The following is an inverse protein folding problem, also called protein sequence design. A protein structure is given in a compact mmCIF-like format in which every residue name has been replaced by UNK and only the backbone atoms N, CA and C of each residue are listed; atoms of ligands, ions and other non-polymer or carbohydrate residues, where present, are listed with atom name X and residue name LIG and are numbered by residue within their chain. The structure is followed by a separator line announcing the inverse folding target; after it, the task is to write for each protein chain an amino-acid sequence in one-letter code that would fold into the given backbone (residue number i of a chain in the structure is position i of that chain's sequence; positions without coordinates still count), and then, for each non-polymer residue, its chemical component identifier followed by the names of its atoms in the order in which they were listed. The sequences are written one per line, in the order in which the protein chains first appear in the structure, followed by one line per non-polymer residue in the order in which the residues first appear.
data_IF_044705494123
#
_entry.id   IF_044705494123
#
_cell.length_a   1.000
_cell.length_b   1.000
_cell.length_c   1.000
_cell.angle_alpha   90.00
_cell.angle_beta   90.00
_cell.angle_gamma   90.00
#
_symmetry.space_group_name_H-M   'P 1'
#
loop_
_entity.id
_entity.type
_entity.pdbx_description
1 polymer ?
#
# COMPACT_ATOMS: atom_id res chain seq x y z
N UNK A 1 -52.41 -8.79 50.80
CA UNK A 1 -52.99 -8.36 49.50
C UNK A 1 -51.82 -8.81 48.63
N UNK A 2 -52.01 -10.40 48.36
CA UNK A 2 -51.69 -10.69 47.32
C UNK A 2 -51.55 -10.65 45.32
N UNK A 3 -50.61 -10.17 45.08
CA UNK A 3 -50.50 -9.91 43.56
C UNK A 3 -50.39 -11.02 42.73
N UNK A 4 -51.24 -11.09 41.53
CA UNK A 4 -50.46 -12.48 40.70
C UNK A 4 -49.70 -12.49 39.60
N UNK A 5 -49.38 -13.25 39.20
CA UNK A 5 -48.25 -12.71 38.04
C UNK A 5 -48.76 -13.23 36.88
N UNK A 6 -48.21 -12.26 35.77
CA UNK A 6 -49.04 -12.23 34.30
C UNK A 6 -48.72 -13.54 33.53
N UNK A 7 -49.78 -14.11 32.67
CA UNK A 7 -49.84 -15.22 31.69
C UNK A 7 -48.57 -14.59 30.54
N UNK A 8 -47.87 -15.99 30.10
CA UNK A 8 -47.37 -16.23 29.40
C UNK A 8 -48.42 -16.67 27.83
N UNK A 9 -48.11 -15.28 26.87
CA UNK A 9 -48.51 -15.60 25.34
C UNK A 9 -47.98 -16.12 24.56
N UNK A 10 -48.10 -17.50 23.96
CA UNK A 10 -47.50 -17.84 23.38
C UNK A 10 -48.43 -17.71 21.50
N UNK A 11 -47.26 -17.32 20.49
CA UNK A 11 -47.63 -17.52 19.08
C UNK A 11 -47.31 -16.32 18.41
N UNK A 12 -46.20 -16.96 17.82
CA UNK A 12 -45.32 -17.00 16.59
C UNK A 12 -44.96 -17.79 15.30
N UNK A 13 -45.74 -17.65 14.30
CA UNK A 13 -45.32 -19.22 13.63
C UNK A 13 -44.24 -19.02 12.61
N UNK A 14 -44.66 -20.55 12.16
CA UNK A 14 -43.52 -20.97 11.07
C UNK A 14 -43.20 -20.62 9.67
N UNK A 15 -42.13 -19.83 9.59
CA UNK A 15 -42.05 -19.23 7.95
C UNK A 15 -40.61 -19.63 7.67
N UNK A 16 -40.31 -20.55 7.93
CA UNK A 16 -39.24 -20.91 7.20
C UNK A 16 -38.91 -21.58 5.86
N UNK A 17 -38.52 -20.51 5.08
CA UNK A 17 -38.09 -20.71 3.88
C UNK A 17 -37.49 -22.38 3.25
N UNK A 18 -38.34 -23.31 1.93
CA UNK A 18 -37.82 -24.61 1.78
C UNK A 18 -36.06 -24.84 1.28
N UNK A 19 -35.81 -26.13 2.18
CA UNK A 19 -34.77 -27.02 2.30
C UNK A 19 -34.81 -27.26 0.62
N UNK A 20 -33.24 -26.62 -0.09
CA UNK A 20 -33.26 -27.09 -1.29
C UNK A 20 -32.01 -28.30 -1.09
N UNK A 21 -33.07 -29.46 -1.58
CA UNK A 21 -32.98 -30.89 -1.93
C UNK A 21 -31.63 -31.06 -3.36
N UNK A 22 -30.44 -31.55 -2.79
CA UNK A 22 -29.74 -32.49 -3.59
C UNK A 22 -29.97 -32.49 -5.08
N UNK A 23 -28.88 -31.60 -5.44
CA UNK A 23 -28.26 -32.65 -6.80
C UNK A 23 -27.22 -33.42 -6.86
N UNK A 24 -27.39 -35.02 -7.19
CA UNK A 24 -26.44 -35.68 -7.06
C UNK A 24 -25.68 -36.22 -8.30
N UNK A 25 -24.63 -36.32 -8.47
CA UNK A 25 -23.99 -37.23 -9.44
C UNK A 25 -24.27 -36.81 -10.84
N UNK A 26 -22.83 -36.61 -11.37
CA UNK A 26 -22.44 -37.48 -12.33
C UNK A 26 -21.63 -36.98 -13.45
N UNK A 27 -20.21 -36.82 -13.34
CA UNK A 27 -19.11 -37.03 -14.55
C UNK A 27 -18.10 -37.53 -14.53
N UNK A 28 -17.86 -39.06 -15.15
CA UNK A 28 -16.76 -39.25 -15.58
C UNK A 28 -15.70 -39.08 -15.53
N UNK A 29 -15.13 -40.27 -14.73
CA UNK A 29 -13.76 -40.30 -14.35
C UNK A 29 -13.10 -40.76 -16.02
N UNK A 30 -12.06 -40.16 -16.74
CA UNK A 30 -11.36 -41.08 -17.65
C UNK A 30 -10.08 -41.47 -17.21
N UNK A 31 -9.68 -42.49 -18.02
CA UNK A 31 -8.67 -43.42 -17.89
C UNK A 31 -7.03 -42.88 -17.51
N UNK A 32 -6.43 -43.82 -16.61
CA UNK A 32 -4.95 -43.96 -16.26
C UNK A 32 -3.98 -44.49 -17.92
N UNK A 33 -3.67 -43.97 -18.65
CA UNK A 33 -2.36 -44.04 -19.32
C UNK A 33 -1.40 -44.13 -19.07
N UNK A 34 -0.76 -45.70 -18.32
CA UNK A 34 0.28 -46.35 -18.13
C UNK A 34 0.85 -46.48 -19.77
N UNK A 35 2.66 -45.38 -19.67
CA UNK A 35 3.25 -45.38 -20.72
C UNK A 35 4.74 -45.47 -19.47
N UNK A 36 5.35 -46.07 -19.44
CA UNK A 36 6.58 -47.00 -19.81
C UNK A 36 7.99 -46.49 -19.73
N UNK A 37 8.43 -46.97 -18.80
CA UNK A 37 10.28 -46.35 -18.90
C UNK A 37 10.99 -46.36 -20.01
N UNK A 38 11.64 -45.37 -20.48
CA UNK A 38 13.42 -45.82 -20.99
C UNK A 38 13.94 -44.34 -20.46
N UNK A 39 15.03 -44.68 -19.86
CA UNK A 39 16.55 -44.28 -19.54
C UNK A 39 17.23 -45.46 -20.80
N UNK A 40 18.62 -45.00 -20.70
CA UNK A 40 19.26 -43.67 -21.17
C UNK A 40 19.28 -43.14 -21.68
N UNK A 41 20.27 -41.79 -22.91
CA UNK A 41 21.39 -41.74 -23.35
C UNK A 41 22.02 -40.27 -23.59
N UNK A 42 23.31 -40.16 -22.38
CA UNK A 42 24.12 -38.74 -22.98
C UNK A 42 24.62 -39.17 -24.33
N UNK A 43 24.76 -38.21 -25.16
CA UNK A 43 25.73 -37.93 -25.51
C UNK A 43 26.63 -35.90 -25.76
N UNK A 44 27.68 -36.02 -25.11
CA UNK A 44 29.12 -35.22 -26.01
C UNK A 44 28.38 -33.71 -26.38
N UNK A 45 28.84 -32.83 -25.71
CA UNK A 45 29.25 -31.70 -26.02
C UNK A 45 29.88 -31.01 -27.44
N UNK A 46 29.85 -30.26 -28.29
CA UNK A 46 30.59 -29.15 -29.15
C UNK A 46 30.85 -27.79 -28.49
N UNK A 47 31.77 -27.26 -27.99
CA UNK A 47 32.49 -25.92 -28.10
C UNK A 47 32.26 -25.38 -29.63
N UNK A 48 31.36 -24.19 -29.52
CA UNK A 48 31.72 -23.32 -30.47
C UNK A 48 31.99 -21.54 -29.97
N UNK A 49 32.72 -20.84 -30.02
CA UNK A 49 32.94 -19.73 -30.34
C UNK A 49 32.19 -19.63 -31.48
N UNK A 50 30.83 -18.37 -31.58
CA UNK A 50 30.81 -17.77 -32.79
C UNK A 50 30.68 -16.15 -32.64
N UNK A 51 31.10 -15.47 -32.46
CA UNK A 51 31.86 -14.29 -33.02
C UNK A 51 30.36 -13.96 -34.19
N UNK A 52 28.64 -13.15 -33.44
CA UNK A 52 28.15 -12.42 -34.33
C UNK A 52 27.78 -11.25 -33.64
N UNK A 53 27.39 -10.02 -34.78
CA UNK A 53 28.22 -8.90 -34.76
C UNK A 53 27.62 -7.57 -34.40
N UNK A 54 28.47 -6.62 -35.15
CA UNK A 54 28.45 -5.17 -34.79
C UNK A 54 27.13 -4.81 -35.36
N UNK A 55 26.37 -4.52 -34.72
CA UNK A 55 25.07 -4.13 -34.74
C UNK A 55 24.87 -2.55 -35.46
N UNK A 56 24.74 -2.40 -36.39
CA UNK A 56 24.37 -1.14 -37.29
C UNK A 56 23.38 -0.63 -36.30
N UNK A 57 23.59 0.57 -35.25
CA UNK A 57 22.14 0.98 -35.12
C UNK A 57 21.14 1.64 -36.31
N UNK A 58 20.10 1.25 -36.66
CA UNK A 58 19.04 1.45 -37.08
C UNK A 58 18.58 2.93 -36.29
N UNK A 59 18.90 4.14 -37.04
CA UNK A 59 18.27 5.50 -36.71
C UNK A 59 16.78 4.99 -36.81
N UNK A 60 15.88 5.68 -35.70
CA UNK A 60 14.60 5.41 -35.71
C UNK A 60 14.02 6.82 -36.65
N UNK A 61 13.63 6.63 -37.42
CA UNK A 61 12.89 7.73 -38.65
C UNK A 61 11.38 7.78 -38.16
N UNK A 62 11.01 7.19 -37.17
CA UNK A 62 9.67 7.41 -36.29
C UNK A 62 9.74 7.96 -35.13
N UNK A 63 10.79 8.65 -35.07
CA UNK A 63 11.68 9.71 -33.96
C UNK A 63 11.50 11.37 -34.67
N UNK A 64 11.75 11.48 -35.95
CA UNK A 64 11.96 12.46 -36.95
C UNK A 64 10.40 13.03 -37.07
N UNK A 65 9.66 12.60 -36.66
CA UNK A 65 8.10 13.09 -37.28
C UNK A 65 7.43 13.98 -35.71
N UNK A 66 7.81 13.24 -34.77
CA UNK A 66 7.30 13.87 -34.20
C UNK A 66 8.21 15.12 -33.35
N UNK A 67 9.12 15.10 -33.82
CA UNK A 67 10.09 16.64 -33.71
C UNK A 67 10.03 17.69 -34.56
N UNK A 68 9.78 17.17 -36.05
CA UNK A 68 9.13 18.30 -36.84
C UNK A 68 7.89 18.87 -36.64
N UNK A 69 6.82 17.92 -35.81
CA UNK A 69 5.99 18.79 -35.38
C UNK A 69 5.98 20.22 -34.44
N UNK A 70 7.27 19.67 -33.52
CA UNK A 70 7.76 21.16 -32.62
C UNK A 70 8.50 22.26 -33.24
N UNK A 71 9.09 21.77 -34.55
CA UNK A 71 10.19 22.27 -35.31
C UNK A 71 9.15 23.70 -35.82
N UNK A 72 7.99 23.14 -36.59
CA UNK A 72 6.88 23.84 -36.92
C UNK A 72 5.76 24.77 -36.60
N UNK A 73 6.06 24.22 -35.26
CA UNK A 73 5.42 25.35 -34.34
C UNK A 73 5.96 26.37 -33.66
N UNK A 74 7.16 26.48 -33.75
CA UNK A 74 8.35 27.61 -33.79
C UNK A 74 7.80 28.68 -34.57
N UNK A 75 7.72 28.56 -35.71
CA UNK A 75 8.16 29.47 -37.01
C UNK A 75 6.46 29.67 -37.27
N UNK A 76 6.12 30.36 -36.14
CA UNK A 76 4.95 31.67 -36.21
C UNK A 76 3.62 31.61 -36.46
N UNK A 77 3.50 30.09 -37.24
CA UNK A 77 1.77 30.08 -37.17
C UNK A 77 1.52 29.16 -35.92
N UNK A 78 1.45 29.05 -35.07
CA UNK A 78 1.03 28.44 -33.86
C UNK A 78 -0.88 28.90 -33.90
N UNK A 79 -1.65 28.35 -34.25
CA UNK A 79 -3.11 28.85 -33.58
C UNK A 79 -2.89 29.30 -32.40
N UNK A 80 -3.84 30.57 -32.14
CA UNK A 80 -4.11 31.31 -30.66
C UNK A 80 -4.41 30.63 -30.01
N UNK A 81 -5.11 29.44 -30.38
CA UNK A 81 -5.58 28.34 -29.12
C UNK A 81 -4.15 27.81 -28.34
N UNK A 82 -3.46 28.09 -29.23
CA UNK A 82 -2.06 27.41 -28.09
C UNK A 82 -1.10 28.25 -27.43
N UNK A 83 -1.31 29.43 -27.57
CA UNK A 83 -0.88 30.52 -26.92
C UNK A 83 -1.35 30.58 -25.79
N UNK A 84 -3.19 30.24 -25.89
CA UNK A 84 -3.78 30.88 -24.79
C UNK A 84 -3.60 29.49 -23.68
N UNK A 85 -3.84 28.40 -24.39
CA UNK A 85 -3.76 26.90 -23.92
C UNK A 85 -2.41 26.77 -22.47
N UNK A 86 -1.22 27.51 -23.03
CA UNK A 86 0.09 28.01 -22.67
C UNK A 86 0.19 29.06 -21.35
N UNK A 87 -0.58 30.45 -21.99
CA UNK A 87 -0.90 31.23 -20.74
C UNK A 87 -1.92 30.71 -19.25
N UNK A 88 -2.87 29.89 -19.96
CA UNK A 88 -3.84 29.47 -19.00
C UNK A 88 -2.87 28.23 -18.39
N UNK A 89 -2.51 26.81 -18.52
CA UNK A 89 -1.42 26.87 -17.83
C UNK A 89 -0.78 26.80 -16.97
N UNK A 90 -0.17 28.49 -17.32
CA UNK A 90 1.36 29.00 -16.44
C UNK A 90 0.08 29.22 -15.43
N UNK A 91 -1.04 30.55 -15.77
CA UNK A 91 -1.87 30.99 -14.30
C UNK A 91 -1.89 29.63 -13.43
N UNK A 92 -2.62 28.65 -13.87
CA UNK A 92 -3.13 27.36 -13.63
C UNK A 92 -2.36 26.96 -12.07
N UNK A 93 -0.99 26.93 -12.56
CA UNK A 93 0.13 26.32 -12.00
C UNK A 93 0.68 27.14 -11.36
N UNK A 94 0.26 28.45 -11.71
CA UNK A 94 1.20 29.76 -10.45
C UNK A 94 -0.04 30.12 -9.45
N UNK A 95 -1.48 29.32 -9.24
CA UNK A 95 -2.18 29.51 -8.43
C UNK A 95 -1.87 28.12 -7.58
N UNK A 96 -1.67 27.19 -8.05
CA UNK A 96 -1.60 25.82 -7.21
C UNK A 96 -0.39 26.30 -6.55
N UNK A 97 0.95 26.80 -7.16
CA UNK A 97 1.88 26.95 -6.45
C UNK A 97 1.90 28.04 -4.89
N UNK A 98 1.07 28.85 -5.31
CA UNK A 98 0.78 29.77 -4.69
C UNK A 98 -0.06 29.41 -3.03
N UNK A 99 -1.21 28.33 -3.59
CA UNK A 99 -1.49 27.58 -2.53
C UNK A 99 -0.57 26.83 -1.47
N UNK A 100 0.05 26.21 -2.61
CA UNK A 100 1.25 25.06 -1.98
C UNK A 100 1.80 25.67 -0.70
N UNK A 101 2.19 27.07 -1.36
CA UNK A 101 3.01 28.29 -0.27
C UNK A 101 2.57 28.60 0.62
N UNK A 102 1.52 29.05 0.47
CA UNK A 102 0.78 30.34 1.56
C UNK A 102 -0.47 28.79 2.29
N UNK A 103 -0.08 28.08 3.02
CA UNK A 103 -1.08 27.26 4.04
C UNK A 103 -1.31 27.93 4.63
N UNK A 104 -2.03 28.93 5.14
CA UNK A 104 -2.68 29.64 6.23
C UNK A 104 -4.19 28.68 6.38
N UNK A 105 -4.38 28.77 7.93
CA UNK A 105 -6.02 28.70 7.93
C UNK A 105 -7.21 28.72 6.60
N UNK A 106 -7.17 30.35 6.32
CA UNK A 106 -8.22 30.87 5.01
C UNK A 106 -7.72 30.10 3.94
N UNK A 107 -6.55 29.52 3.69
CA UNK A 107 -6.11 29.23 2.35
C UNK A 107 -6.63 27.71 2.61
N UNK A 108 -6.75 27.02 3.35
CA UNK A 108 -7.24 25.58 3.55
C UNK A 108 -8.81 25.57 3.44
N UNK A 109 -9.47 26.55 3.68
CA UNK A 109 -11.08 26.53 3.39
C UNK A 109 -11.10 26.74 2.46
N UNK A 110 -10.06 27.62 1.37
CA UNK A 110 -10.21 28.46 0.03
C UNK A 110 -10.03 27.34 -0.88
N UNK A 111 -9.46 26.14 -0.70
CA UNK A 111 -8.63 25.32 -1.37
C UNK A 111 -9.37 24.49 -2.63
N UNK A 112 -10.64 24.07 -2.07
CA UNK A 112 -11.54 23.92 -2.66
C UNK A 112 -11.98 23.93 -4.09
N UNK A 113 -12.54 25.57 -3.84
CA UNK A 113 -12.72 26.30 -4.67
C UNK A 113 -12.14 27.25 -5.60
N UNK A 114 -10.83 27.29 -5.02
CA UNK A 114 -9.30 27.35 -6.41
C UNK A 114 -9.19 26.25 -7.00
N UNK A 115 -9.36 25.47 -6.80
CA UNK A 115 -9.09 23.66 -7.63
C UNK A 115 -10.29 23.65 -8.14
N UNK A 116 -11.00 23.82 -7.80
CA UNK A 116 -12.48 23.73 -8.61
C UNK A 116 -12.55 24.25 -9.56
N UNK A 117 -12.21 25.97 -9.62
CA UNK A 117 -11.97 26.66 -10.93
C UNK A 117 -11.24 26.61 -11.57
N UNK A 118 -10.15 26.42 -11.04
CA UNK A 118 -8.64 25.76 -12.31
C UNK A 118 -9.52 24.69 -12.77
N UNK A 119 -9.88 23.67 -12.19
CA UNK A 119 -10.86 22.58 -13.54
C UNK A 119 -11.53 22.63 -13.78
N UNK A 120 -12.29 23.80 -13.91
CA UNK A 120 -13.35 24.41 -14.71
C UNK A 120 -12.63 25.12 -16.44
N UNK A 121 -11.77 25.99 -15.92
CA UNK A 121 -10.56 26.34 -16.74
C UNK A 121 -10.10 25.58 -17.61
N UNK A 122 -9.76 24.26 -16.90
CA UNK A 122 -8.90 23.63 -17.91
C UNK A 122 -9.75 22.46 -18.76
N UNK A 123 -10.86 22.49 -18.43
CA UNK A 123 -11.70 21.94 -18.87
C UNK A 123 -12.19 22.65 -20.25
N UNK A 124 -12.16 23.99 -20.26
CA UNK A 124 -12.78 25.24 -21.25
C UNK A 124 -11.79 25.23 -22.14
N UNK A 125 -10.58 25.39 -21.64
CA UNK A 125 -8.95 25.08 -22.49
C UNK A 125 -8.65 23.03 -22.70
N UNK A 126 -9.33 22.55 -22.39
CA UNK A 126 -8.62 21.08 -22.95
C UNK A 126 -7.61 20.89 -22.55
N UNK A 127 -7.22 21.01 -21.21
CA UNK A 127 -6.10 21.38 -20.47
C UNK A 127 -6.72 19.76 -19.18
N UNK A 128 -5.53 18.92 -19.01
CA UNK A 128 -6.21 17.94 -18.18
C UNK A 128 -5.61 18.42 -16.79
N UNK A 129 -6.62 18.90 -15.69
CA UNK A 129 -5.73 18.73 -14.09
C UNK A 129 -5.07 18.12 -13.53
N UNK A 130 -5.68 16.86 -13.67
CA UNK A 130 -4.85 15.89 -13.04
C UNK A 130 -3.55 15.15 -13.38
N UNK A 131 -3.36 15.39 -14.78
CA UNK A 131 -2.20 15.57 -15.34
C UNK A 131 -0.97 16.25 -15.01
N UNK A 132 -1.79 17.69 -14.78
CA UNK A 132 -0.72 18.96 -14.14
C UNK A 132 -0.11 18.85 -12.75
N UNK A 133 -1.62 18.68 -11.63
CA UNK A 133 -1.32 18.50 -10.33
C UNK A 133 -0.04 17.29 -10.63
N UNK A 134 0.13 16.21 -11.26
CA UNK A 134 1.18 15.22 -10.89
C UNK A 134 2.51 15.36 -11.43
N UNK A 135 2.75 16.42 -12.02
CA UNK A 135 4.36 17.44 -12.97
C UNK A 135 4.81 17.51 -12.04
N UNK A 136 6.14 16.99 -11.66
CA UNK A 136 6.94 18.16 -10.77
C UNK A 136 8.05 19.26 -11.47
N UNK A 137 6.51 20.35 -11.19
CA UNK A 137 7.48 21.74 -11.70
C UNK A 137 7.73 22.87 -11.01
N UNK A 138 7.41 22.38 -9.16
CA UNK A 138 7.99 22.84 -8.11
C UNK A 138 9.42 22.31 -8.06
N UNK A 139 10.60 22.81 -8.43
CA UNK A 139 11.86 22.20 -7.75
C UNK A 139 12.28 20.60 -7.63
N UNK A 140 11.66 20.44 -9.02
CA UNK A 140 11.32 18.89 -9.68
C UNK A 140 10.57 17.90 -8.37
N UNK A 141 9.88 18.32 -8.05
CA UNK A 141 8.86 17.66 -7.24
C UNK A 141 7.60 18.05 -7.44
N UNK A 142 6.33 17.14 -7.13
CA UNK A 142 4.96 17.95 -7.54
C UNK A 142 4.49 18.89 -6.04
N UNK A 143 3.56 19.55 -6.73
CA UNK A 143 2.30 20.45 -5.99
C UNK A 143 2.02 19.16 -4.42
N UNK A 144 2.22 17.98 -4.34
CA UNK A 144 1.62 17.34 -3.13
C UNK A 144 2.17 17.23 -2.40
N UNK A 145 3.66 16.63 -3.07
CA UNK A 145 5.02 16.87 -2.50
C UNK A 145 5.37 17.91 -1.68
N UNK A 146 4.80 19.47 -2.01
CA UNK A 146 5.55 20.62 -1.24
C UNK A 146 4.04 21.03 -0.60
N UNK A 147 3.17 20.48 -0.50
CA UNK A 147 2.05 20.28 0.22
C UNK A 147 1.78 19.89 1.32
N UNK A 148 2.83 18.37 1.35
CA UNK A 148 2.82 17.94 2.54
C UNK A 148 4.50 18.37 3.51
N UNK A 149 5.65 18.89 2.65
CA UNK A 149 6.65 19.21 3.52
C UNK A 149 6.79 20.47 4.06
N UNK A 150 5.85 21.50 3.42
CA UNK A 150 5.24 22.87 3.93
C UNK A 150 4.34 22.97 4.71
N UNK A 151 4.08 22.06 5.24
CA UNK A 151 2.83 21.58 6.57
C UNK A 151 3.61 22.19 7.56
N UNK A 152 2.67 22.81 8.44
CA UNK A 152 3.17 23.49 9.99
C UNK A 152 2.74 22.02 10.75
N UNK A 153 3.87 21.89 11.33
CA UNK A 153 3.99 20.80 12.59
C UNK A 153 2.86 20.73 13.99
N UNK A 154 2.52 22.27 13.76
CA UNK A 154 2.07 22.63 15.26
C UNK A 154 0.30 22.39 15.27
N UNK A 155 -0.56 21.99 14.52
CA UNK A 155 -1.68 21.54 13.92
C UNK A 155 -1.72 20.48 14.77
N UNK A 156 -2.16 20.60 16.19
CA UNK A 156 -2.80 20.02 16.85
C UNK A 156 -3.30 18.65 15.89
N UNK A 157 -2.83 17.04 17.08
CA UNK A 157 -2.92 15.98 16.19
C UNK A 157 -4.75 15.68 15.82
N UNK A 158 -4.92 15.74 14.59
CA UNK A 158 -6.34 16.01 14.56
C UNK A 158 -6.92 14.95 14.43
N UNK A 159 -8.33 14.74 14.08
CA UNK A 159 -8.95 13.47 14.61
C UNK A 159 -8.22 12.49 13.92
N UNK A 160 -8.30 11.09 14.33
CA UNK A 160 -7.88 10.24 13.86
C UNK A 160 -8.02 9.48 12.19
N UNK A 161 -7.49 9.82 11.14
CA UNK A 161 -7.62 9.50 10.08
C UNK A 161 -8.54 10.49 9.13
N UNK A 162 -8.08 12.25 9.69
CA UNK A 162 -8.77 13.11 9.08
C UNK A 162 -7.44 13.65 8.12
N UNK A 163 -7.44 13.62 6.49
CA UNK A 163 -6.34 14.24 5.52
C UNK A 163 -6.78 16.19 5.86
N UNK A 164 -5.66 16.54 6.02
CA UNK A 164 -5.42 17.86 6.04
C UNK A 164 -6.14 18.45 4.30
N UNK A 165 -6.77 19.32 4.79
CA UNK A 165 -7.85 19.82 3.76
C UNK A 165 -7.41 19.89 2.53
N UNK A 166 -6.05 20.91 2.63
CA UNK A 166 -5.56 20.78 1.36
C UNK A 166 -4.74 19.96 0.47
N UNK A 167 -4.43 18.86 1.37
CA UNK A 167 -3.63 17.23 0.56
C UNK A 167 -4.78 16.60 0.23
N UNK A 168 -5.96 16.92 1.30
CA UNK A 168 -7.30 15.79 0.54
C UNK A 168 -7.98 16.42 -0.78
N UNK A 169 -8.30 17.66 -0.94
CA UNK A 169 -8.34 18.05 -2.04
C UNK A 169 -7.39 17.96 -3.54
N UNK A 170 -6.20 18.55 -2.92
CA UNK A 170 -5.18 18.09 -4.00
C UNK A 170 -5.26 16.71 -4.63
N UNK A 171 -4.88 15.64 -3.57
CA UNK A 171 -5.11 13.95 -3.91
C UNK A 171 -7.31 13.96 -4.62
N UNK A 172 -8.10 14.50 -4.31
CA UNK A 172 -8.75 14.49 -5.32
C UNK A 172 -8.92 14.60 -6.92
N UNK A 173 -8.54 16.24 -6.81
CA UNK A 173 -8.39 16.37 -8.58
C UNK A 173 -7.17 16.16 -9.01
N UNK A 174 -6.19 15.21 -8.08
CA UNK A 174 -5.07 14.02 -9.38
C UNK A 174 -5.74 12.88 -9.22
N UNK A 175 -6.38 12.27 -8.73
CA UNK A 175 -6.92 11.02 -8.92
C UNK A 175 -7.18 10.85 -10.47
N UNK A 176 -7.17 9.68 -11.06
CA UNK A 176 -6.22 8.68 -10.47
C UNK A 176 -4.40 8.98 -10.41
N UNK A 177 -3.96 8.58 -8.98
CA UNK A 177 -2.58 8.72 -8.96
C UNK A 177 -1.54 7.76 -9.48
N UNK A 178 -0.73 8.37 -11.04
CA UNK A 178 0.57 7.34 -10.75
C UNK A 178 1.76 6.82 -9.82
N UNK A 179 2.26 6.05 -10.40
CA UNK A 179 3.31 5.27 -9.11
C UNK A 179 4.44 6.61 -8.65
N UNK A 180 4.76 7.47 -10.15
CA UNK A 180 5.64 8.71 -9.96
C UNK A 180 5.16 9.66 -8.30
N UNK A 181 3.94 10.05 -8.77
CA UNK A 181 3.75 10.70 -7.49
C UNK A 181 2.98 9.83 -6.47
N UNK A 182 2.85 8.75 -6.29
CA UNK A 182 2.84 8.01 -5.08
C UNK A 182 4.03 7.88 -4.35
N UNK A 183 5.37 7.70 -4.98
CA UNK A 183 6.71 7.64 -4.29
C UNK A 183 7.01 9.36 -3.69
N UNK A 184 6.31 10.21 -5.02
CA UNK A 184 6.89 11.45 -4.23
C UNK A 184 6.41 11.71 -2.51
N UNK A 185 4.61 11.55 -3.12
CA UNK A 185 4.15 11.55 -1.40
C UNK A 185 4.83 10.61 -0.49
N UNK A 186 5.13 9.58 -0.76
CA UNK A 186 5.86 8.69 0.37
C UNK A 186 7.48 9.72 0.68
N UNK A 187 7.67 10.19 -0.04
CA UNK A 187 9.33 10.70 0.18
C UNK A 187 8.84 12.05 1.05
N UNK A 188 8.00 12.23 0.32
CA UNK A 188 7.48 14.19 1.15
C UNK A 188 7.11 13.43 3.14
N UNK A 189 6.24 12.25 3.07
CA UNK A 189 6.34 11.94 4.27
C UNK A 189 7.60 11.33 4.96
N UNK A 190 8.49 10.82 4.52
CA UNK A 190 9.58 10.13 5.00
C UNK A 190 10.16 11.61 5.06
N UNK A 191 10.59 12.62 4.21
CA UNK A 191 11.45 13.76 4.76
C UNK A 191 10.73 14.58 5.94
N UNK A 192 9.55 14.37 6.30
CA UNK A 192 8.86 15.02 7.49
C UNK A 192 8.49 14.51 8.38
N UNK A 193 9.26 13.02 8.84
CA UNK A 193 9.06 11.85 9.44
C UNK A 193 7.68 11.50 9.73
N UNK A 194 6.35 12.20 9.11
CA UNK A 194 5.27 12.42 9.62
C UNK A 194 4.20 10.89 9.39
N UNK A 195 4.53 10.12 9.89
CA UNK A 195 3.96 8.74 10.46
C UNK A 195 2.40 8.77 10.48
N UNK A 196 1.66 9.86 11.09
CA UNK A 196 -0.04 9.67 11.28
C UNK A 196 -0.36 10.32 9.58
N UNK A 197 0.19 11.48 9.12
CA UNK A 197 -0.32 11.26 7.95
C UNK A 197 -0.04 10.93 7.12
N UNK A 198 1.33 9.75 7.41
CA UNK A 198 1.24 8.89 6.21
C UNK A 198 0.36 7.72 6.17
N UNK A 199 -0.13 7.48 7.53
CA UNK A 199 -1.31 6.78 8.16
C UNK A 199 -2.34 7.31 6.97
N UNK A 200 -2.59 8.49 7.37
CA UNK A 200 -4.25 9.10 6.97
C UNK A 200 -4.29 8.96 5.47
N UNK A 201 -2.99 9.27 5.05
CA UNK A 201 -3.05 9.00 3.42
C UNK A 201 -3.19 7.21 2.78
N UNK A 202 -2.95 7.17 3.37
CA UNK A 202 -3.10 5.26 3.11
C UNK A 202 -4.04 4.81 3.16
N UNK A 203 -4.97 5.58 3.89
CA UNK A 203 -6.35 5.00 4.32
C UNK A 203 -7.25 5.76 2.92
N UNK A 204 -6.96 6.46 2.74
CA UNK A 204 -7.37 7.18 1.30
C UNK A 204 -7.55 6.12 0.14
N UNK A 205 -8.87 6.49 -0.67
CA UNK A 205 -8.87 5.22 -1.62
C UNK A 205 -8.12 5.98 -3.04
N UNK A 206 -7.88 7.00 -2.89
CA UNK A 206 -6.86 7.53 -4.02
C UNK A 206 -5.61 7.02 -3.73
N UNK A 207 -5.05 7.07 -3.11
CA UNK A 207 -3.54 7.10 -2.32
C UNK A 207 -3.45 5.10 -2.56
N UNK A 208 -3.94 4.76 -2.01
CA UNK A 208 -4.12 3.12 -1.70
C UNK A 208 -5.20 2.60 -1.97
N UNK A 209 -5.63 2.41 -2.86
CA UNK A 209 -6.48 1.31 -3.78
C UNK A 209 -6.46 0.04 -3.18
N UNK A 210 -7.06 -0.66 -2.25
CA UNK A 210 -7.28 -2.25 -2.43
C UNK A 210 -7.18 -2.89 -3.78
N UNK A 211 -6.36 -3.47 -3.82
CA UNK A 211 -6.78 -4.32 -5.13
C UNK A 211 -7.72 -4.66 -5.65
N UNK A 212 -8.22 -4.37 -6.98
CA UNK A 212 -9.67 -4.95 -6.88
C UNK A 212 -10.23 -6.21 -6.67
N UNK A 213 -9.31 -7.29 -6.95
CA UNK A 213 -9.34 -8.38 -6.58
C UNK A 213 -9.19 -8.47 -5.38
N UNK A 214 -8.75 -7.87 -4.22
CA UNK A 214 -9.39 -8.41 -3.03
C UNK A 214 -10.86 -7.23 -2.52
N UNK A 215 -10.84 -6.39 -2.87
CA UNK A 215 -12.12 -6.02 -2.85
C UNK A 215 -13.22 -6.54 -3.02
N UNK A 216 -13.03 -7.20 -4.12
CA UNK A 216 -13.80 -8.02 -4.66
C UNK A 216 -14.22 -9.71 -4.00
N UNK A 217 -13.23 -10.07 -3.39
CA UNK A 217 -12.98 -11.35 -2.82
C UNK A 217 -13.16 -11.38 -1.22
N UNK A 218 -12.94 -9.89 -0.65
CA UNK A 218 -13.25 -10.07 0.76
C UNK A 218 -14.62 -9.38 1.30
N UNK A 219 -14.91 -8.50 -0.26
CA UNK A 219 -16.47 -7.62 0.00
C UNK A 219 -16.19 -6.22 0.41
N UNK A 220 -17.15 -5.48 -0.14
CA UNK A 220 -17.46 -4.36 0.20
C UNK A 220 -16.78 -2.98 1.41
N UNK A 221 -16.71 -4.01 2.49
CA UNK A 221 -16.27 -3.73 3.59
C UNK A 221 -15.24 -4.51 4.38
N UNK A 222 -14.18 -4.05 4.18
CA UNK A 222 -12.82 -4.21 5.07
C UNK A 222 -12.54 -3.65 5.95
N UNK A 223 -12.37 -3.58 6.91
CA UNK A 223 -12.18 -2.56 8.42
C UNK A 223 -10.44 -2.43 7.73
N UNK A 224 -10.10 -0.77 7.96
CA UNK A 224 -8.71 -0.90 7.45
C UNK A 224 -7.88 -1.30 8.37
N UNK A 225 -6.60 -1.53 8.04
CA UNK A 225 -5.37 -2.10 9.27
C UNK A 225 -5.31 -0.85 10.11
N UNK A 226 -4.77 -1.04 11.35
CA UNK A 226 -4.47 -0.26 12.01
C UNK A 226 -2.88 -0.29 12.09
N UNK A 227 -1.82 1.01 12.39
CA UNK A 227 -0.56 0.84 12.69
C UNK A 227 -0.46 1.84 13.66
N UNK A 228 0.33 1.72 15.16
CA UNK A 228 0.75 2.59 16.05
C UNK A 228 2.66 2.38 16.05
N UNK A 229 2.91 3.48 16.13
CA UNK A 229 4.55 3.73 15.95
C UNK A 229 5.12 4.55 17.26
N UNK A 230 5.65 3.88 18.15
CA UNK A 230 5.84 4.51 19.49
C UNK A 230 7.17 4.60 19.16
N UNK A 231 7.96 6.06 19.14
CA UNK A 231 9.20 6.28 18.70
C UNK A 231 9.45 7.26 19.82
N UNK A 232 10.41 7.02 20.67
CA UNK A 232 11.50 8.09 21.37
C UNK A 232 12.01 8.71 20.86
N UNK A 233 12.17 9.81 21.91
CA UNK A 233 12.68 11.14 20.94
C UNK A 233 14.19 10.93 20.72
N UNK A 234 15.07 10.01 20.64
CA UNK A 234 16.28 9.42 20.32
C UNK A 234 16.35 9.04 18.97
N UNK A 235 17.31 9.55 18.10
CA UNK A 235 17.62 9.02 16.52
C UNK A 235 18.01 7.48 16.88
N UNK A 236 18.37 7.42 17.33
CA UNK A 236 19.13 5.48 17.63
C UNK A 236 18.40 4.64 18.84
N UNK A 237 17.40 5.67 19.77
CA UNK A 237 16.47 4.72 20.23
C UNK A 237 15.82 3.25 20.00
N UNK A 238 15.52 2.55 20.59
CA UNK A 238 14.17 1.19 19.78
C UNK A 238 13.22 2.14 19.75
N UNK A 239 12.12 1.43 18.97
CA UNK A 239 11.02 2.23 18.63
C UNK A 239 10.27 1.00 18.46
N UNK A 240 9.02 0.65 19.05
CA UNK A 240 7.51 -0.27 19.06
C UNK A 240 7.24 0.09 17.77
N UNK A 241 6.47 -0.89 17.12
CA UNK A 241 4.79 -1.02 16.54
C UNK A 241 3.85 -1.90 16.55
N UNK A 242 2.99 -1.06 17.33
CA UNK A 242 1.96 -2.14 17.51
C UNK A 242 0.91 -2.17 15.92
N UNK A 243 0.30 -3.19 15.49
CA UNK A 243 -0.47 -3.52 14.36
C UNK A 243 -1.69 -4.46 14.19
N UNK A 244 -2.76 -3.70 14.09
CA UNK A 244 -4.29 -4.93 13.73
C UNK A 244 -4.22 -5.16 12.34
N UNK A 245 -4.41 -6.16 12.30
CA UNK A 245 -4.55 -6.31 10.56
C UNK A 245 -6.20 -7.38 10.59
N UNK A 246 -6.69 -6.34 9.94
CA UNK A 246 -8.19 -6.78 9.89
C UNK A 246 -8.13 -8.25 8.79
N UNK A 247 -9.28 -9.23 8.96
CA UNK A 247 -9.38 -10.11 8.11
C UNK A 247 -8.45 -10.87 7.93
N UNK A 248 -7.45 -11.37 8.63
CA UNK A 248 -5.88 -11.22 8.32
C UNK A 248 -5.88 -12.81 7.55
N UNK A 249 -6.44 -14.01 8.20
CA UNK A 249 -6.06 -15.35 7.45
C UNK A 249 -6.77 -15.59 6.61
N UNK A 250 -8.40 -14.37 6.15
CA UNK A 250 -9.14 -14.67 4.61
C UNK A 250 -7.90 -14.13 3.15
N UNK A 251 -7.11 -12.78 3.84
CA UNK A 251 -6.40 -12.32 2.80
C UNK A 251 -5.26 -12.69 2.57
N UNK A 252 -4.55 -13.97 4.21
CA UNK A 252 -3.72 -14.54 3.56
C UNK A 252 -3.74 -15.77 2.44
N UNK A 253 -5.28 -16.36 2.82
CA UNK A 253 -5.61 -17.83 1.61
C UNK A 253 -5.96 -16.99 0.62
N UNK A 254 -6.40 -15.38 -0.01
CA UNK A 254 -6.55 -15.21 -0.96
C UNK A 254 -6.00 -14.44 -2.01
N UNK A 255 -5.04 -13.74 -1.34
CA UNK A 255 -3.76 -12.58 -1.92
C UNK A 255 -2.89 -13.23 -1.70
N UNK A 256 -2.51 -14.28 -0.60
CA UNK A 256 -1.08 -14.62 -0.03
C UNK A 256 -0.36 -13.69 0.33
N UNK A 257 -0.42 -12.59 0.61
CA UNK A 257 0.02 -11.36 0.83
C UNK A 257 -0.40 -10.18 1.80
N UNK A 258 -0.19 -9.75 2.52
CA UNK A 258 -0.72 -8.77 3.52
C UNK A 258 0.55 -7.46 3.67
N UNK A 259 0.31 -6.33 3.46
CA UNK A 259 1.75 -5.57 3.81
C UNK A 259 0.96 -4.12 4.75
N UNK A 260 2.08 -4.03 5.84
CA UNK A 260 2.20 -2.53 6.75
C UNK A 260 3.19 -2.00 5.88
N UNK A 261 3.49 -0.66 5.75
CA UNK A 261 4.34 0.56 5.63
C UNK A 261 4.31 1.09 7.02
N UNK A 262 4.89 1.69 7.18
CA UNK A 262 5.33 2.61 8.04
C UNK A 262 6.88 3.28 8.45
N UNK A 263 6.72 4.88 8.60
CA UNK A 263 7.69 5.74 8.89
C UNK A 263 8.58 5.67 10.45
N UNK A 264 9.76 5.43 10.54
CA UNK A 264 10.39 5.48 11.84
C UNK A 264 11.60 6.14 11.28
N UNK A 265 12.28 7.09 12.36
CA UNK A 265 13.22 7.15 12.10
C UNK A 265 14.09 7.72 10.67
N UNK A 266 13.29 8.03 10.45
CA UNK A 266 13.35 8.53 8.89
C UNK A 266 13.93 7.98 7.68
N UNK A 267 12.74 6.38 8.01
CA UNK A 267 12.79 5.20 7.11
C UNK A 267 11.87 4.99 7.11
N UNK A 268 11.39 4.53 5.67
CA UNK A 268 10.05 3.47 5.53
C UNK A 268 10.16 2.59 5.42
N UNK A 269 9.58 1.72 6.87
CA UNK A 269 9.57 -0.01 6.88
C UNK A 269 8.08 -0.44 6.32
N UNK A 270 8.27 -1.56 5.73
CA UNK A 270 7.32 -2.32 5.17
C UNK A 270 7.41 -3.87 6.17
N UNK A 271 6.62 -4.44 7.08
CA UNK A 271 6.20 -5.55 7.65
C UNK A 271 5.16 -6.10 6.41
N UNK A 272 5.63 -6.79 5.93
CA UNK A 272 4.57 -8.39 5.18
C UNK A 272 4.53 -9.21 5.82
N UNK A 273 3.64 -10.24 5.31
CA UNK A 273 2.79 -11.53 5.98
C UNK A 273 2.54 -12.22 4.63
N UNK A 274 3.00 -13.32 4.43
CA UNK A 274 3.02 -13.54 2.99
C UNK A 274 3.43 -15.39 3.39
N UNK A 275 2.79 -15.90 2.07
CA UNK A 275 2.77 -17.65 1.50
C UNK A 275 3.92 -17.88 0.80
N UNK A 276 4.91 -18.79 1.63
CA UNK A 276 6.06 -19.13 1.17
C UNK A 276 5.79 -19.80 -0.70
N UNK A 277 6.41 -19.25 -1.47
CA UNK A 277 6.57 -19.94 -2.68
C UNK A 277 7.60 -20.70 -2.94
N UNK A 278 7.29 -21.85 -3.71
CA UNK A 278 8.63 -22.99 -3.87
C UNK A 278 9.76 -22.42 -4.13
N UNK A 279 10.89 -23.23 -3.35
CA UNK A 279 12.46 -22.42 -4.02
C UNK A 279 12.91 -21.05 -2.64
N UNK A 280 11.77 -20.62 -1.81
CA UNK A 280 12.45 -19.83 -1.06
C UNK A 280 13.21 -20.76 -0.15
N UNK A 281 14.64 -19.84 0.49
CA UNK A 281 15.52 -20.60 1.30
C UNK A 281 14.83 -20.64 2.86
N UNK A 282 14.62 -21.50 3.30
CA UNK A 282 14.53 -21.56 5.05
C UNK A 282 12.53 -21.68 4.87
N UNK A 283 12.21 -21.46 4.27
CA UNK A 283 10.80 -21.71 4.88
C UNK A 283 10.45 -23.00 3.95
N UNK A 284 9.15 -23.53 4.29
CA UNK A 284 8.66 -24.56 3.44
C UNK A 284 7.52 -24.23 2.19
N UNK A 285 6.81 -24.86 1.16
CA UNK A 285 6.33 -24.05 0.52
C UNK A 285 4.58 -24.46 1.11
N UNK A 286 4.29 -23.16 1.17
CA UNK A 286 2.92 -23.08 1.73
C UNK A 286 2.96 -22.38 2.89
N UNK A 287 3.81 -22.40 3.67
CA UNK A 287 3.97 -22.07 4.58
C UNK A 287 4.12 -20.44 5.21
N UNK A 288 3.45 -20.04 6.30
CA UNK A 288 3.28 -18.44 5.97
C UNK A 288 3.95 -18.08 7.19
N UNK A 289 5.10 -16.74 6.63
CA UNK A 289 6.21 -16.30 7.14
C UNK A 289 5.59 -14.24 7.03
N UNK A 290 6.46 -13.93 7.96
CA UNK A 290 6.13 -12.28 8.34
C UNK A 290 7.67 -12.17 7.78
N UNK A 291 8.01 -10.84 7.03
CA UNK A 291 8.93 -10.37 6.67
C UNK A 291 9.19 -8.96 7.08
N UNK A 292 10.18 -8.12 7.68
CA UNK A 292 10.73 -6.72 7.61
C UNK A 292 11.62 -6.84 6.69
N UNK A 293 11.31 -5.78 5.77
CA UNK A 293 12.10 -4.56 4.78
C UNK A 293 12.11 -3.04 4.79
N UNK A 294 13.32 -2.71 4.44
CA UNK A 294 13.18 -1.19 3.73
C UNK A 294 12.80 -1.02 2.66
N UNK A 295 12.06 0.22 2.60
CA UNK A 295 11.76 0.84 1.23
C UNK A 295 12.33 1.58 0.44
N UNK A 296 12.21 1.89 -0.90
CA UNK A 296 12.91 3.03 -1.75
C UNK A 296 13.21 4.12 -0.93
N UNK A 297 14.26 4.76 -0.92
CA UNK A 297 14.97 6.15 -0.11
C UNK A 297 14.85 6.07 1.23
N UNK A 298 15.45 5.20 1.49
CA UNK A 298 15.81 4.39 2.72
C UNK A 298 17.17 4.11 2.91
N UNK A 299 17.97 4.53 3.88
CA UNK A 299 19.61 3.76 4.33
C UNK A 299 19.79 2.94 5.08
N UNK A 300 20.41 2.24 4.13
CA UNK A 300 20.51 0.73 4.75
C UNK A 300 20.72 0.92 6.10
N UNK A 301 20.75 -0.04 7.10
CA UNK A 301 20.50 -0.51 8.72
C UNK A 301 20.56 -1.61 9.07
N UNK A 302 21.81 -1.71 10.05
CA UNK A 302 21.43 -3.39 10.53
C UNK A 302 20.15 -3.26 12.07
N UNK A 303 19.22 -4.37 11.78
CA UNK A 303 18.56 -4.33 12.94
C UNK A 303 18.08 -5.63 13.60
N UNK A 304 17.77 -4.98 14.53
CA UNK A 304 17.56 -6.76 15.72
C UNK A 304 16.28 -6.04 15.91
N UNK A 305 15.37 -6.96 15.13
CA UNK A 305 13.75 -6.90 15.65
C UNK A 305 13.37 -8.01 15.86
N UNK A 306 11.84 -7.72 16.97
CA UNK A 306 11.21 -9.02 17.21
C UNK A 306 9.63 -8.81 17.40
N UNK A 307 9.43 -10.05 16.59
CA UNK A 307 7.97 -9.61 16.46
C UNK A 307 6.89 -10.43 17.81
N UNK A 308 6.00 -10.05 17.84
CA UNK A 308 5.48 -10.76 19.24
C UNK A 308 4.15 -10.69 18.65
N UNK A 309 3.36 -11.76 18.81
CA UNK A 309 2.06 -11.66 17.91
C UNK A 309 1.47 -12.13 19.45
N UNK A 310 -0.43 -11.32 19.71
CA UNK A 310 -1.13 -11.07 20.61
C UNK A 310 -1.41 -12.19 20.76
N UNK A 311 -1.92 -12.67 21.96
CA UNK A 311 -3.40 -13.62 21.61
C UNK A 311 -4.50 -13.12 21.95
N UNK A 312 -5.67 -13.57 21.16
CA UNK A 312 -7.43 -12.74 21.57
C UNK A 312 -7.69 -12.86 22.69
N UNK A 313 -7.72 -14.05 23.23
CA UNK A 313 -8.65 -14.08 24.59
C UNK A 313 -7.64 -13.69 25.72
N UNK A 314 -7.84 -13.00 26.76
CA UNK A 314 -7.00 -12.44 27.45
C UNK A 314 -8.56 -12.62 28.72
N UNK A 315 -9.02 -13.77 28.97
CA UNK A 315 -10.47 -13.65 30.60
C UNK A 315 -9.03 -13.53 31.35
N UNK A 316 -9.36 -12.02 31.95
CA UNK A 316 -8.71 -11.84 33.26
C UNK A 316 -7.67 -12.44 33.88
N UNK A 317 -6.89 -11.81 34.18
CA UNK A 317 -5.50 -11.14 35.07
C UNK A 317 -4.79 -12.09 35.74
N UNK A 318 -4.09 -13.29 34.52
CA UNK A 318 -2.97 -13.91 35.46
C UNK A 318 -1.92 -14.32 34.25
N UNK A 319 -2.07 -14.40 32.80
CA UNK A 319 -1.37 -15.10 31.91
C UNK A 319 -0.30 -13.78 30.94
N UNK A 320 1.01 -13.69 31.91
CA UNK A 320 1.60 -12.56 30.69
C UNK A 320 2.91 -14.06 30.39
N UNK A 321 2.59 -14.95 30.26
CA UNK A 321 3.48 -16.08 30.01
C UNK A 321 3.79 -16.40 28.55
N UNK A 322 1.94 -16.37 27.48
CA UNK A 322 1.80 -17.28 26.58
C UNK A 322 2.01 -16.02 25.22
N UNK A 323 2.52 -15.33 25.11
CA UNK A 323 3.09 -14.60 23.65
C UNK A 323 4.18 -15.50 22.58
N UNK A 324 4.01 -15.46 21.69
CA UNK A 324 4.67 -16.10 21.14
C UNK A 324 5.56 -14.70 20.21
N UNK A 325 7.42 -15.19 20.45
CA UNK A 325 8.19 -14.14 19.98
C UNK A 325 8.68 -14.94 18.93
N UNK A 326 9.20 -13.81 17.85
CA UNK A 326 10.27 -14.57 16.79
C UNK A 326 11.04 -13.40 16.15
N UNK A 327 12.58 -13.64 16.55
CA UNK A 327 13.92 -12.93 16.49
C UNK A 327 13.65 -12.75 14.78
N UNK A 328 14.08 -11.65 14.15
CA UNK A 328 14.96 -11.65 13.06
C UNK A 328 15.93 -10.53 13.54
N UNK A 329 17.61 -10.84 12.94
CA UNK A 329 18.85 -10.05 13.03
C UNK A 329 19.04 -10.10 12.04
N UNK A 330 19.53 -8.73 11.13
CA UNK A 330 20.64 -8.90 10.05
C UNK A 330 20.71 -7.80 9.72
N UNK A 331 21.52 -7.05 8.61
CA UNK A 331 21.60 -6.06 7.61
C UNK A 331 20.29 -6.12 6.89
N UNK A 332 19.77 -4.99 6.80
CA UNK A 332 18.82 -4.45 5.73
C UNK A 332 19.88 -3.72 5.10
N UNK A 333 19.59 -3.74 3.88
CA UNK A 333 19.69 -2.74 2.32
C UNK A 333 18.78 -2.79 1.22
N UNK A 334 19.37 -1.46 0.49
CA UNK A 334 18.15 -0.97 -0.23
C UNK A 334 18.03 -2.25 -1.89
N UNK A 335 19.13 -3.42 -1.33
CA UNK A 335 19.57 -4.38 -2.68
C UNK A 335 18.91 -5.82 -2.05
N UNK A 336 17.79 -6.30 -1.97
CA UNK A 336 17.49 -7.44 -1.92
C UNK A 336 17.70 -8.05 -0.11
N UNK A 337 17.88 -8.07 0.94
CA UNK A 337 17.81 -8.02 2.30
C UNK A 337 16.75 -7.62 2.82
N UNK A 338 16.25 -8.95 2.69
CA UNK A 338 14.94 -8.57 3.67
C UNK A 338 15.41 -9.64 4.55
N UNK A 339 14.72 -9.39 6.22
CA UNK A 339 14.28 -10.14 7.09
C UNK A 339 13.03 -10.61 6.97
N UNK A 340 13.33 -12.31 7.19
CA UNK A 340 11.79 -13.46 7.06
C UNK A 340 12.43 -14.25 7.97
N UNK A 341 11.09 -14.83 8.76
CA UNK A 341 10.48 -15.99 9.67
C UNK A 341 9.20 -16.44 9.23
N UNK A 342 9.31 -17.67 10.14
CA UNK A 342 7.93 -18.62 9.93
C UNK A 342 7.05 -18.14 10.94
N UNK A 343 6.24 -17.86 10.59
CA UNK A 343 4.74 -17.63 11.63
C UNK A 343 4.69 -18.98 12.05
N UNK A 344 3.65 -19.30 13.20
CA UNK A 344 3.39 -20.26 13.68
C UNK A 344 2.58 -20.57 13.53
N UNK A 345 2.17 -22.17 12.84
CA UNK A 345 1.14 -22.59 12.12
C UNK A 345 0.19 -22.64 12.77
N UNK A 346 -0.13 -22.40 14.18
CA UNK A 346 -1.45 -22.01 14.93
C UNK A 346 -1.94 -21.29 14.22
N UNK A 347 -1.28 -19.91 13.55
CA UNK A 347 -2.07 -18.49 13.42
C UNK A 347 -2.92 -18.99 11.79
N UNK A 348 -2.57 -20.41 11.05
CA UNK A 348 -3.19 -20.23 9.76
C UNK A 348 -4.81 -21.19 10.05
N UNK A 349 -5.34 -21.58 11.58
CA UNK A 349 -6.18 -22.45 12.00
C UNK A 349 -6.84 -21.65 11.89
N UNK A 350 -8.53 -21.63 11.63
CA UNK A 350 -9.83 -20.86 12.34
C UNK A 350 -9.76 -20.54 14.06
N UNK A 351 -9.86 -21.29 14.86
CA UNK A 351 -9.74 -20.92 16.11
C UNK A 351 -8.25 -21.29 16.51
N UNK A 352 -7.48 -20.13 15.92
CA UNK A 352 -6.44 -19.70 15.98
C UNK A 352 -6.54 -18.98 17.43
N UNK A 353 -5.52 -19.03 18.91
CA UNK A 353 -5.67 -18.24 19.81
C UNK A 353 -4.71 -16.72 19.75
N UNK A 354 -4.36 -16.55 18.00
CA UNK A 354 -3.58 -15.70 17.97
C UNK A 354 -4.64 -14.49 17.15
N UNK A 355 -5.87 -14.69 16.50
CA UNK A 355 -6.89 -14.48 15.56
C UNK A 355 -8.07 -13.94 16.46
N UNK A 356 -8.42 -12.43 16.25
CA UNK A 356 -9.80 -12.22 16.97
C UNK A 356 -11.15 -13.11 16.61
N UNK A 357 -12.16 -12.59 16.84
CA UNK A 357 -13.49 -13.34 16.66
C UNK A 357 -13.84 -12.40 15.59
N UNK A 358 -13.09 -11.24 15.16
CA UNK A 358 -13.07 -10.54 13.80
C UNK A 358 -12.70 -11.09 12.90
N UNK A 359 -11.88 -12.13 13.04
CA UNK A 359 -10.70 -12.24 12.42
C UNK A 359 -9.11 -11.48 11.96
N UNK A 360 -9.00 -10.55 12.66
CA UNK A 360 -7.49 -9.69 13.00
C UNK A 360 -6.71 -10.35 13.53
N UNK A 361 -5.73 -9.85 12.86
CA UNK A 361 -4.56 -10.92 13.81
C UNK A 361 -3.98 -9.05 14.72
N UNK A 362 -3.59 -9.82 15.62
CA UNK A 362 -2.73 -8.18 16.88
C UNK A 362 -1.33 -8.63 16.53
N UNK A 363 -0.24 -7.54 16.84
CA UNK A 363 1.07 -8.21 16.94
C UNK A 363 1.82 -6.70 17.50
N UNK A 364 2.93 -6.65 18.05
CA UNK A 364 3.80 -5.77 18.18
C UNK A 364 5.20 -6.13 17.67
N UNK A 365 5.79 -5.13 17.20
CA UNK A 365 7.56 -5.23 16.40
C UNK A 365 7.86 -3.81 17.37
N UNK A 366 8.73 -5.21 17.62
CA UNK A 366 10.12 -4.13 18.41
C UNK A 366 10.99 -4.11 17.25
N UNK A 367 11.59 -2.82 17.04
CA UNK A 367 13.17 -2.89 16.65
C UNK A 367 14.12 -1.83 16.97
N UNK A 368 14.99 -2.76 17.18
CA UNK A 368 16.60 -2.00 17.66
C UNK A 368 17.64 -1.72 16.21
N UNK A 369 17.69 -0.73 16.20
CA UNK A 369 18.78 0.08 14.76
C UNK A 369 19.96 -0.40 15.62
N UNK A 370 20.96 -0.68 14.73
CA UNK A 370 22.70 -0.89 15.09
C UNK A 370 23.49 0.25 14.92
N UNK A 371 23.69 1.21 14.95
CA UNK A 371 25.39 2.37 13.92
C UNK A 371 25.95 1.08 14.00
N UNK A 372 26.51 0.87 12.80
CA UNK A 372 28.19 0.78 12.83
C UNK A 372 28.96 0.77 13.07
#
# INVERSE_FOLDING_TARGET
MIVPPPKTGDGVPADAPPAYDNADASSRRAPIEKGSARAPLSPLSPSSSTIKPRTVQKTPWNQFQDDMGNLMADIGLGTTQHRVAREVRKTVTGLIHDLVRDQTIDSNMACDGILQSCSEICVDHSLNLPSLLQQPYIEDHTPLYWAIVKRPADQSEPAPFETPPLIRALLLYSAPLKESTLRDIRLACLHTCDQWLFQSLRMSPEFCALSHKDQLLLGVQVPPDTIAVSTPPRHDAPFTVDFELAHFQRRMRVSRRVTLDFISHARMWQIAFFVADPGQPRLSEGQWAARLALRENSPATNVSATYVIERSEQTDQTEQEAQESLELKGPLNDSWQELYTALPDAVQYPQSPFITAEGALRGRLAVQITSK
#
